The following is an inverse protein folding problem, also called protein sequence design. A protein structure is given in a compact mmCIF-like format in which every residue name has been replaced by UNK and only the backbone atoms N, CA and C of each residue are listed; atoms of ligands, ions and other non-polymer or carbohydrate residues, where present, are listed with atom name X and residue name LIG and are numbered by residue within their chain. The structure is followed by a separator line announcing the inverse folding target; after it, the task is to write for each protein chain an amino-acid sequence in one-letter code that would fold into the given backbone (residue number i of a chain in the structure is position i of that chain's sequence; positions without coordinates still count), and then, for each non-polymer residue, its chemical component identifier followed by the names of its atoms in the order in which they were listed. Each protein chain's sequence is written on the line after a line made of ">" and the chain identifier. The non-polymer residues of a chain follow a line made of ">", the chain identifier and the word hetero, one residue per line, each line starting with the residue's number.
data_IF_784818718861
#
_entry.id   IF_784818718861
#
_cell.length_a   1.000
_cell.length_b   1.000
_cell.length_c   1.000
_cell.angle_alpha   90.00
_cell.angle_beta   90.00
_cell.angle_gamma   90.00
#
_symmetry.space_group_name_H-M   'P 1'
#
loop_
_entity.id
_entity.type
_entity.pdbx_description
1 polymer ?
#
# COMPACT_ATOMS: atom_id res chain seq x y z
N UNK A 1 27.94 21.04 57.42
CA UNK A 1 29.71 21.16 58.31
C UNK A 1 30.38 20.58 57.71
N UNK A 2 31.51 20.51 57.40
CA UNK A 2 32.54 19.78 56.94
C UNK A 2 33.00 19.38 55.92
N UNK A 3 33.40 19.83 55.24
CA UNK A 3 34.35 18.83 54.11
C UNK A 3 35.69 18.35 55.05
N UNK A 4 36.33 17.20 54.29
CA UNK A 4 37.50 16.84 54.38
C UNK A 4 38.23 16.31 53.32
N UNK A 5 38.88 17.38 52.80
CA UNK A 5 39.96 16.67 51.67
C UNK A 5 41.08 15.46 52.41
N UNK A 6 41.69 14.82 51.58
CA UNK A 6 43.04 14.14 51.71
C UNK A 6 43.55 13.72 50.77
N UNK A 7 45.15 13.91 50.02
CA UNK A 7 45.90 13.89 49.13
C UNK A 7 46.75 12.47 49.28
N UNK A 8 46.65 11.94 47.89
CA UNK A 8 48.42 11.37 47.61
C UNK A 8 49.00 10.32 48.28
N UNK A 9 49.55 9.25 47.29
CA UNK A 9 50.55 8.45 46.97
C UNK A 9 50.57 7.25 45.98
N UNK A 10 50.58 7.03 45.42
CA UNK A 10 51.75 7.35 44.51
C UNK A 10 52.21 5.80 43.94
N UNK A 11 52.01 5.25 43.05
CA UNK A 11 52.51 4.42 42.51
C UNK A 11 52.93 4.15 40.93
N UNK A 12 53.75 4.42 40.02
CA UNK A 12 53.69 4.57 38.50
C UNK A 12 54.30 2.99 38.47
N UNK A 13 53.70 2.08 37.91
CA UNK A 13 54.00 0.74 37.32
C UNK A 13 53.82 0.91 35.40
N UNK A 14 55.09 1.65 35.01
CA UNK A 14 55.20 1.44 33.68
C UNK A 14 55.25 -0.23 33.35
N UNK A 15 54.44 -0.97 32.86
CA UNK A 15 54.37 -1.95 31.94
C UNK A 15 54.55 -1.50 30.25
N UNK A 16 55.23 -1.98 29.67
CA UNK A 16 55.85 -1.88 27.96
C UNK A 16 54.35 -2.66 27.09
N UNK A 17 54.36 -1.64 26.36
CA UNK A 17 53.35 -1.74 25.06
C UNK A 17 53.16 -3.16 25.03
N UNK A 18 52.03 -3.61 24.42
CA UNK A 18 51.50 -4.61 23.26
C UNK A 18 50.04 -4.31 22.97
N UNK A 19 50.24 -3.13 21.82
CA UNK A 19 49.33 -2.87 20.92
C UNK A 19 48.15 -3.67 20.71
N UNK A 20 46.76 -3.08 21.14
CA UNK A 20 45.90 -3.88 19.94
C UNK A 20 45.24 -2.25 19.18
N UNK A 21 46.00 -1.98 18.83
CA UNK A 21 45.73 -1.01 17.12
C UNK A 21 45.07 -2.02 16.47
N UNK A 22 44.37 -2.90 16.54
CA UNK A 22 43.23 -3.44 15.54
C UNK A 22 41.94 -4.20 15.76
N UNK A 23 41.74 -3.59 16.95
CA UNK A 23 40.44 -4.46 17.70
C UNK A 23 39.27 -3.62 18.00
N UNK A 24 38.96 -2.44 17.68
CA UNK A 24 38.31 -1.54 17.29
C UNK A 24 37.83 -0.86 16.57
N UNK A 25 38.13 -1.69 15.31
CA UNK A 25 37.29 -1.26 13.49
C UNK A 25 35.87 -2.22 13.90
N UNK A 26 35.11 -2.87 14.94
CA UNK A 26 34.10 -3.27 14.90
C UNK A 26 32.82 -2.57 15.66
N UNK A 27 33.33 -1.63 16.44
CA UNK A 27 32.80 -0.60 16.93
C UNK A 27 31.70 0.27 16.23
N UNK A 28 30.07 -0.35 16.62
CA UNK A 28 29.21 0.63 16.17
C UNK A 28 28.93 1.26 14.51
N UNK A 29 28.54 0.37 13.24
CA UNK A 29 27.57 0.76 12.44
C UNK A 29 26.15 1.24 13.53
N UNK A 30 26.39 2.56 13.78
CA UNK A 30 25.24 2.48 14.37
C UNK A 30 24.33 3.33 13.16
N UNK A 31 22.77 2.04 13.07
CA UNK A 31 21.81 2.72 12.37
C UNK A 31 21.38 3.70 12.49
N UNK A 32 21.95 4.69 11.28
CA UNK A 32 21.24 5.70 11.53
C UNK A 32 19.38 5.74 11.63
N UNK A 33 18.80 6.30 12.89
CA UNK A 33 17.15 6.23 13.01
C UNK A 33 16.80 6.22 11.10
N UNK A 34 16.27 4.92 10.79
CA UNK A 34 15.69 4.84 9.76
C UNK A 34 14.57 5.94 9.82
N UNK A 35 15.40 7.20 8.90
CA UNK A 35 14.18 8.64 8.64
C UNK A 35 12.83 7.99 8.32
N UNK A 36 11.74 8.51 8.74
CA UNK A 36 10.32 8.33 8.63
C UNK A 36 10.12 8.43 7.43
N UNK A 37 9.88 7.50 6.54
CA UNK A 37 9.56 7.61 5.05
C UNK A 37 8.31 8.63 4.87
N UNK A 38 8.81 9.22 4.07
CA UNK A 38 7.98 10.48 3.62
C UNK A 38 7.19 9.98 3.22
N UNK A 39 5.43 10.64 3.75
CA UNK A 39 4.06 10.28 3.16
C UNK A 39 3.58 10.46 1.99
N UNK A 40 4.71 10.90 1.14
CA UNK A 40 4.89 11.28 -0.35
C UNK A 40 5.36 10.17 -0.88
N UNK A 41 5.37 8.77 -0.71
CA UNK A 41 5.77 7.61 -1.54
C UNK A 41 4.58 7.05 -2.17
N UNK A 42 5.10 5.87 -3.01
CA UNK A 42 4.43 5.47 -3.60
C UNK A 42 2.88 5.93 -4.60
N UNK A 43 1.79 5.65 -4.71
CA UNK A 43 0.18 6.61 -5.16
C UNK A 43 0.82 8.10 -5.13
N UNK A 44 1.11 8.10 -3.54
CA UNK A 44 0.82 9.86 -3.21
C UNK A 44 2.25 10.36 -3.74
N UNK A 45 3.23 9.52 -4.16
CA UNK A 45 4.12 10.26 -5.38
C UNK A 45 3.84 10.48 -6.39
N UNK A 46 2.93 9.49 -6.49
CA UNK A 46 2.36 9.16 -8.32
C UNK A 46 1.30 10.08 -8.57
N UNK A 47 0.59 10.81 -7.40
CA UNK A 47 -0.90 11.72 -7.80
C UNK A 47 0.21 13.19 -7.67
N UNK A 48 1.06 13.39 -6.67
CA UNK A 48 1.50 14.41 -6.98
C UNK A 48 2.38 15.02 -8.48
N UNK A 49 3.15 13.76 -8.90
CA UNK A 49 4.00 13.77 -10.26
C UNK A 49 2.55 14.31 -10.80
N UNK A 50 1.61 13.09 -11.09
CA UNK A 50 0.98 13.39 -12.51
C UNK A 50 -0.24 14.54 -12.23
N UNK A 51 -0.24 14.81 -11.23
CA UNK A 51 -1.32 16.13 -11.09
C UNK A 51 -0.75 17.55 -10.87
N UNK A 52 0.78 17.49 -11.35
CA UNK A 52 1.67 18.65 -11.30
C UNK A 52 1.71 19.32 -10.10
N UNK A 53 0.61 18.65 -8.78
CA UNK A 53 0.75 19.49 -7.73
C UNK A 53 1.69 20.51 -7.38
N UNK A 54 1.23 21.73 -7.00
CA UNK A 54 2.24 22.89 -6.10
C UNK A 54 2.97 22.38 -4.57
N UNK A 55 3.93 22.87 -4.25
CA UNK A 55 4.54 22.52 -3.14
C UNK A 55 3.31 22.69 -2.20
N UNK A 56 3.03 23.97 -2.13
CA UNK A 56 1.59 24.20 -1.07
C UNK A 56 0.42 22.84 -1.24
N UNK A 57 0.42 22.28 -2.64
CA UNK A 57 -0.77 21.04 -2.38
C UNK A 57 0.00 20.06 -1.78
N UNK A 58 0.91 19.73 -1.77
CA UNK A 58 2.12 18.81 -1.81
C UNK A 58 2.43 18.87 0.01
N UNK A 59 2.20 19.94 0.64
CA UNK A 59 2.32 19.81 1.95
C UNK A 59 0.87 19.49 2.62
N UNK A 60 0.03 19.96 2.14
CA UNK A 60 -1.68 19.99 2.54
C UNK A 60 -1.64 18.52 2.28
N UNK A 61 -1.17 17.83 1.05
CA UNK A 61 -1.23 16.46 0.64
C UNK A 61 -0.69 15.30 1.49
N UNK A 62 0.79 15.38 2.60
CA UNK A 62 1.42 15.05 3.15
C UNK A 62 0.61 15.30 4.64
N UNK A 63 0.29 16.59 4.84
CA UNK A 63 -0.91 16.32 6.10
C UNK A 63 -2.34 15.50 6.03
N UNK A 64 -2.79 14.87 4.83
CA UNK A 64 -3.83 13.97 4.64
C UNK A 64 -3.68 12.89 4.87
N UNK A 65 -2.73 12.89 4.42
CA UNK A 65 -1.60 11.20 4.14
C UNK A 65 -1.53 10.91 5.45
N UNK A 66 -0.83 11.45 6.20
CA UNK A 66 -0.46 11.50 7.86
C UNK A 66 -1.12 11.06 8.60
N UNK A 67 -2.85 12.51 8.86
CA UNK A 67 -3.50 12.32 9.06
C UNK A 67 -4.46 10.72 8.92
N UNK A 68 -4.81 10.01 8.02
CA UNK A 68 -5.12 8.78 7.44
C UNK A 68 -4.43 7.74 8.03
N UNK A 69 -2.97 7.84 8.21
CA UNK A 69 -2.07 7.06 8.45
C UNK A 69 -2.69 7.04 10.13
N UNK A 70 -2.67 7.90 10.87
CA UNK A 70 -2.91 8.14 12.19
C UNK A 70 -4.36 7.31 12.70
N UNK A 71 -5.15 7.56 11.84
CA UNK A 71 -6.16 7.28 12.13
C UNK A 71 -6.22 5.92 11.95
N UNK A 72 -5.86 5.39 10.57
CA UNK A 72 -5.69 3.37 10.82
C UNK A 72 -4.92 2.92 12.03
N UNK A 73 -3.61 3.74 12.46
CA UNK A 73 -3.17 2.84 13.29
C UNK A 73 -3.97 3.09 14.50
N UNK A 74 -4.50 4.37 14.67
CA UNK A 74 -5.02 4.10 15.98
C UNK A 74 -6.68 2.89 16.05
N UNK A 75 -6.74 3.05 15.15
CA UNK A 75 -8.30 1.94 14.76
C UNK A 75 -7.72 0.73 15.03
N UNK A 76 -6.17 0.42 14.16
CA UNK A 76 -5.96 -1.15 14.34
C UNK A 76 -4.75 -1.06 15.90
N UNK A 77 -4.60 -0.49 16.48
CA UNK A 77 -4.49 -0.70 17.83
C UNK A 77 -5.84 -0.85 18.78
N UNK A 78 -7.03 -0.15 18.88
CA UNK A 78 -8.56 -0.14 19.07
C UNK A 78 -8.94 -1.73 18.83
N UNK A 79 -9.04 -2.24 17.83
CA UNK A 79 -9.59 -2.93 17.26
C UNK A 79 -9.08 -4.45 16.81
N UNK A 80 -7.77 -4.19 16.41
CA UNK A 80 -6.77 -5.36 15.83
C UNK A 80 -7.34 -6.89 16.54
N UNK A 81 -6.67 -6.78 17.35
CA UNK A 81 -7.01 -8.08 18.23
C UNK A 81 -8.32 -8.33 18.71
N UNK A 82 -9.28 -7.71 18.70
CA UNK A 82 -11.16 -8.08 18.66
C UNK A 82 -11.14 -8.33 16.88
N UNK A 83 -10.82 -8.23 16.27
CA UNK A 83 -11.23 -8.27 14.41
C UNK A 83 -10.08 -9.86 14.96
N UNK A 84 -9.02 -9.97 15.14
CA UNK A 84 -8.44 -11.35 14.94
C UNK A 84 -9.57 -12.26 15.69
N UNK A 85 -9.84 -12.08 17.28
CA UNK A 85 -10.49 -13.57 17.88
C UNK A 85 -11.30 -13.33 17.27
N UNK A 86 -12.68 -12.57 16.18
CA UNK A 86 -13.54 -12.56 15.93
C UNK A 86 -13.57 -13.79 14.71
N UNK A 87 -12.59 -13.27 13.79
CA UNK A 87 -11.66 -14.34 12.63
C UNK A 87 -11.25 -15.68 13.03
N UNK A 88 -10.81 -15.99 14.11
CA UNK A 88 -10.72 -17.54 14.75
C UNK A 88 -12.32 -17.70 15.66
N UNK A 89 -12.73 -16.98 16.09
CA UNK A 89 -14.51 -17.12 15.90
C UNK A 89 -14.86 -18.04 15.55
N UNK A 90 -15.10 -17.22 13.97
CA UNK A 90 -15.69 -17.77 12.99
C UNK A 90 -14.96 -19.01 12.52
N UNK A 91 -14.07 -18.76 12.15
CA UNK A 91 -13.03 -20.38 12.21
C UNK A 91 -13.81 -21.28 12.63
N UNK A 92 -13.71 -21.48 13.73
CA UNK A 92 -13.92 -22.41 14.56
C UNK A 92 -15.37 -22.61 14.67
N UNK A 93 -16.42 -22.01 13.96
CA UNK A 93 -17.51 -22.29 14.11
C UNK A 93 -18.05 -22.77 12.93
N UNK A 94 -17.34 -22.44 11.90
CA UNK A 94 -17.38 -23.32 10.40
C UNK A 94 -16.69 -24.54 10.75
N UNK A 95 -16.04 -24.85 11.16
CA UNK A 95 -15.56 -26.27 11.25
C UNK A 95 -16.13 -26.91 12.43
N UNK A 96 -16.81 -26.45 13.73
CA UNK A 96 -17.95 -27.43 14.09
C UNK A 96 -19.44 -27.19 13.98
N UNK A 97 -19.66 -26.52 12.29
CA UNK A 97 -20.88 -26.41 12.12
C UNK A 97 -21.42 -25.68 12.75
N UNK A 98 -21.49 -25.16 13.41
CA UNK A 98 -22.22 -24.05 14.33
C UNK A 98 -22.25 -22.80 13.47
N UNK A 99 -23.90 -22.76 12.78
CA UNK A 99 -23.89 -21.47 11.84
C UNK A 99 -24.57 -20.00 12.52
N UNK A 100 -24.84 -20.70 14.26
CA UNK A 100 -25.41 -19.28 15.13
C UNK A 100 -24.07 -18.63 15.19
N UNK A 101 -23.09 -19.08 15.69
CA UNK A 101 -21.83 -18.68 16.32
C UNK A 101 -20.94 -18.02 15.04
N UNK A 102 -21.07 -18.90 14.13
CA UNK A 102 -20.35 -18.06 12.34
C UNK A 102 -20.97 -16.97 12.23
N UNK A 103 -22.19 -16.90 12.47
CA UNK A 103 -23.18 -15.72 11.85
C UNK A 103 -22.56 -14.53 12.71
N UNK A 104 -22.85 -14.92 14.38
CA UNK A 104 -22.50 -14.18 15.07
C UNK A 104 -21.51 -13.23 15.47
N UNK A 105 -20.05 -13.69 15.04
CA UNK A 105 -18.80 -13.74 14.59
C UNK A 105 -18.62 -12.86 13.34
N UNK A 106 -19.63 -13.22 12.64
CA UNK A 106 -19.18 -12.69 10.65
C UNK A 106 -19.95 -11.26 11.63
N UNK A 107 -20.84 -11.15 11.68
CA UNK A 107 -21.86 -9.65 12.02
C UNK A 107 -20.72 -8.91 12.95
N UNK A 108 -20.71 -9.15 14.37
CA UNK A 108 -19.68 -8.31 14.66
C UNK A 108 -18.36 -7.75 14.29
N UNK A 109 -17.84 -8.90 13.70
CA UNK A 109 -16.40 -7.93 12.70
C UNK A 109 -16.89 -7.41 11.61
N UNK A 110 -18.13 -7.62 10.73
CA UNK A 110 -18.66 -6.50 9.80
C UNK A 110 -18.86 -4.87 10.50
N UNK A 111 -19.43 -5.15 11.67
CA UNK A 111 -19.80 -3.30 12.41
C UNK A 111 -18.40 -3.08 12.26
N UNK A 112 -17.36 -3.70 13.01
CA UNK A 112 -16.03 -2.74 13.01
C UNK A 112 -15.06 -2.52 11.70
N UNK A 113 -15.53 -3.49 10.89
CA UNK A 113 -14.66 -3.38 9.67
C UNK A 113 -15.31 -2.13 9.02
N UNK A 114 -16.66 -1.90 9.34
CA UNK A 114 -17.26 -0.85 8.87
C UNK A 114 -16.79 0.51 9.08
N UNK A 115 -16.68 0.48 10.28
CA UNK A 115 -15.71 1.93 11.18
C UNK A 115 -14.23 2.07 10.45
N UNK A 116 -14.11 1.00 9.90
CA UNK A 116 -12.33 0.84 9.22
C UNK A 116 -13.04 1.31 8.11
N UNK A 117 -13.90 0.98 7.16
CA UNK A 117 -14.03 1.82 5.72
C UNK A 117 -14.57 2.99 5.87
N UNK A 118 -15.14 3.50 6.44
CA UNK A 118 -16.06 5.05 6.92
C UNK A 118 -14.49 5.62 7.24
N UNK A 119 -13.32 5.42 7.97
CA UNK A 119 -11.94 6.07 8.20
C UNK A 119 -11.16 6.06 6.73
N UNK A 120 -11.07 4.54 5.85
CA UNK A 120 -10.59 5.11 4.32
C UNK A 120 -11.32 5.75 3.68
N UNK A 121 -12.76 6.00 3.59
CA UNK A 121 -13.77 6.82 2.85
C UNK A 121 -13.46 7.93 2.80
N UNK A 122 -13.67 8.43 4.36
CA UNK A 122 -13.24 9.87 4.52
C UNK A 122 -12.17 10.18 4.36
N UNK A 123 -11.23 9.78 5.17
CA UNK A 123 -9.68 9.91 4.43
C UNK A 123 -9.33 10.19 2.97
N UNK A 124 -9.68 9.26 2.30
CA UNK A 124 -9.68 9.05 0.93
C UNK A 124 -10.28 10.71 0.19
N UNK A 125 -11.76 11.22 0.48
CA UNK A 125 -12.31 12.10 0.54
C UNK A 125 -11.54 13.46 0.81
N UNK A 126 -11.10 13.48 2.19
CA UNK A 126 -10.37 14.55 2.36
C UNK A 126 -8.50 14.68 1.31
N UNK A 127 -7.91 13.61 0.90
CA UNK A 127 -6.97 12.97 -0.19
C UNK A 127 -7.38 14.26 -1.01
N UNK A 128 -8.57 13.67 -1.85
CA UNK A 128 -9.23 13.92 -3.05
C UNK A 128 -9.30 15.96 -3.16
N UNK A 129 -9.18 16.38 -2.03
CA UNK A 129 -10.37 17.42 -1.55
C UNK A 129 -8.76 18.48 -2.35
N UNK A 130 -7.99 17.98 -2.01
CA UNK A 130 -6.10 19.27 -2.07
C UNK A 130 -6.16 19.00 -3.09
N UNK A 131 -7.15 18.45 -4.53
CA UNK A 131 -6.80 18.52 -5.99
C UNK A 131 -7.78 19.68 -6.49
N UNK A 132 -7.51 20.22 -7.13
CA UNK A 132 -8.54 20.90 -7.98
C UNK A 132 -9.79 20.21 -8.72
N UNK A 133 -10.79 20.51 -9.52
CA UNK A 133 -11.40 19.94 -10.57
C UNK A 133 -10.62 19.22 -11.48
N UNK A 134 -9.64 19.96 -12.19
CA UNK A 134 -8.90 19.40 -13.45
C UNK A 134 -7.88 18.15 -12.80
N UNK A 135 -7.28 18.74 -11.61
CA UNK A 135 -6.49 17.36 -11.52
C UNK A 135 -7.09 16.20 -10.80
N UNK A 136 -8.09 16.54 -10.43
CA UNK A 136 -8.85 15.61 -10.10
C UNK A 136 -9.52 14.64 -11.13
N UNK A 137 -9.70 14.92 -12.47
CA UNK A 137 -9.89 14.35 -13.91
C UNK A 137 -8.90 13.78 -14.21
N UNK A 138 -7.15 14.30 -14.27
CA UNK A 138 -6.39 13.49 -14.74
C UNK A 138 -6.15 12.10 -14.32
N UNK A 139 -6.35 12.50 -12.24
CA UNK A 139 -6.22 11.72 -11.53
C UNK A 139 -7.04 10.21 -11.44
N UNK A 140 -8.35 10.67 -11.78
CA UNK A 140 -9.42 9.47 -12.33
C UNK A 140 -8.92 8.80 -14.20
N UNK A 141 -8.58 9.47 -14.89
CA UNK A 141 -7.71 9.37 -16.22
C UNK A 141 -7.05 8.23 -15.86
N UNK A 142 -5.86 8.63 -15.13
CA UNK A 142 -4.79 7.72 -14.93
C UNK A 142 -4.90 6.52 -14.10
N UNK A 143 -5.62 6.86 -12.68
CA UNK A 143 -5.85 5.41 -12.40
C UNK A 143 -6.25 4.37 -13.14
N UNK A 144 -7.57 5.02 -13.98
CA UNK A 144 -8.43 4.17 -14.95
C UNK A 144 -6.97 3.24 -16.37
N UNK A 145 -6.47 4.02 -16.43
CA UNK A 145 -4.94 3.45 -17.52
C UNK A 145 -4.37 2.60 -16.71
N UNK A 146 -3.66 3.12 -15.53
CA UNK A 146 -3.23 2.14 -14.80
C UNK A 146 -3.50 0.94 -14.14
N UNK A 147 -5.30 0.77 -14.26
CA UNK A 147 -5.86 -0.96 -13.88
C UNK A 147 -5.83 -1.34 -15.37
N UNK A 148 -6.34 -0.57 -16.34
CA UNK A 148 -6.04 -0.75 -17.84
C UNK A 148 -4.78 -2.11 -18.14
N UNK A 149 -3.50 -1.01 -17.63
CA UNK A 149 -1.97 -1.66 -17.96
C UNK A 149 -2.08 -3.22 -16.91
N UNK A 150 -2.63 -2.82 -15.66
CA UNK A 150 -2.41 -3.93 -15.15
C UNK A 150 -2.59 -5.57 -16.04
N UNK A 151 -3.88 -5.25 -16.59
CA UNK A 151 -4.56 -6.73 -17.13
C UNK A 151 -3.46 -6.28 -18.24
N UNK A 152 -3.09 -5.37 -19.33
CA UNK A 152 -2.62 -5.69 -20.84
C UNK A 152 -1.00 -5.93 -20.74
N UNK A 153 -0.87 -5.44 -19.86
CA UNK A 153 0.90 -5.24 -19.63
C UNK A 153 1.88 -6.51 -19.79
N UNK A 154 0.99 -7.88 -20.01
CA UNK A 154 1.61 -8.99 -20.69
C UNK A 154 1.63 -9.51 -22.04
N UNK A 155 1.11 -8.40 -22.67
CA UNK A 155 1.08 -8.32 -24.20
C UNK A 155 1.76 -7.86 -24.52
N UNK A 156 2.85 -7.29 -24.03
CA UNK A 156 3.98 -6.03 -24.15
C UNK A 156 3.23 -4.67 -25.01
N UNK A 157 2.70 -4.24 -25.35
CA UNK A 157 1.54 -3.16 -25.70
C UNK A 157 2.77 -2.05 -26.73
N UNK A 158 2.88 -1.75 -27.63
CA UNK A 158 3.23 -0.73 -27.99
C UNK A 158 3.22 0.65 -27.49
N UNK A 159 4.26 1.42 -28.11
CA UNK A 159 4.30 3.20 -27.25
C UNK A 159 2.53 3.54 -27.81
N UNK A 160 2.43 3.27 -29.31
CA UNK A 160 1.38 3.85 -29.67
C UNK A 160 -0.08 3.39 -29.25
N UNK A 161 -0.19 1.97 -28.92
CA UNK A 161 -1.19 0.95 -28.29
C UNK A 161 -1.36 1.66 -26.48
N UNK A 162 -0.36 1.80 -25.83
CA UNK A 162 -0.42 2.33 -24.73
C UNK A 162 -1.05 4.04 -24.76
N UNK A 163 -0.35 4.68 -25.49
CA UNK A 163 -1.17 6.18 -26.05
C UNK A 163 -2.64 6.23 -26.38
N UNK A 164 -2.91 5.07 -26.62
CA UNK A 164 -4.61 5.14 -27.24
C UNK A 164 -5.24 4.73 -25.78
N UNK A 165 -4.68 3.68 -25.23
CA UNK A 165 -5.46 2.98 -23.99
C UNK A 165 -5.25 4.29 -23.01
N UNK A 166 -4.50 4.74 -22.67
CA UNK A 166 -4.68 6.26 -21.64
C UNK A 166 -5.40 7.52 -22.54
N UNK A 167 -5.45 7.69 -23.95
CA UNK A 167 -6.62 8.34 -24.25
C UNK A 167 -8.18 7.85 -23.97
N UNK A 168 -8.51 6.38 -24.10
CA UNK A 168 -9.52 5.90 -24.10
C UNK A 168 -10.19 6.03 -22.26
N UNK A 169 -8.45 5.68 -22.04
CA UNK A 169 -9.35 6.06 -20.02
C UNK A 169 -9.40 7.48 -20.33
N UNK A 170 -8.72 8.38 -20.38
CA UNK A 170 -9.38 9.47 -20.08
C UNK A 170 -10.07 9.99 -20.75
N UNK A 171 -11.19 9.54 -21.83
CA UNK A 171 -12.46 9.46 -22.47
C UNK A 171 -13.23 8.85 -20.92
N UNK A 172 -13.32 7.41 -21.23
CA UNK A 172 -13.89 6.98 -20.31
C UNK A 172 -14.43 7.28 -18.79
N UNK A 173 -12.75 8.18 -17.97
CA UNK A 173 -12.98 8.39 -16.91
C UNK A 173 -14.27 9.53 -16.57
N UNK A 174 -14.50 10.23 -17.53
CA UNK A 174 -15.74 11.15 -17.81
C UNK A 174 -17.21 10.35 -17.39
N UNK A 175 -17.21 9.22 -17.97
CA UNK A 175 -18.84 8.89 -18.17
C UNK A 175 -18.52 8.04 -16.92
N UNK A 176 -17.47 7.64 -15.94
CA UNK A 176 -17.35 7.36 -14.88
C UNK A 176 -17.60 7.92 -13.78
N UNK A 177 -17.03 9.38 -13.43
CA UNK A 177 -17.04 10.01 -12.93
C UNK A 177 -19.11 10.94 -12.48
N UNK A 178 -19.39 11.07 -14.20
CA UNK A 178 -21.02 11.05 -14.22
C UNK A 178 -21.72 10.20 -13.31
N UNK A 179 -21.74 8.78 -13.44
CA UNK A 179 -22.00 8.15 -12.25
C UNK A 179 -21.94 8.00 -11.05
N UNK A 180 -23.27 8.62 -10.54
CA UNK A 180 -23.28 9.55 -8.76
C UNK A 180 -23.94 8.29 -8.33
N UNK A 181 -24.06 8.38 -6.74
CA UNK A 181 -24.29 7.00 -5.77
C UNK A 181 -23.64 5.77 -6.07
N UNK A 182 -24.09 5.29 -4.77
CA UNK A 182 -23.18 3.77 -4.70
C UNK A 182 -24.36 2.80 -3.93
N UNK A 183 -25.37 2.44 -4.63
CA UNK A 183 -26.74 1.88 -4.93
C UNK A 183 -25.99 0.49 -6.36
N UNK A 184 -26.44 -0.38 -6.04
CA UNK A 184 -26.39 -1.70 -6.92
C UNK A 184 -26.64 -1.10 -8.69
N UNK A 185 -27.57 -0.22 -8.90
CA UNK A 185 -27.75 0.27 -9.95
C UNK A 185 -26.11 1.14 -10.74
N UNK A 186 -25.87 1.89 -10.00
CA UNK A 186 -24.50 3.13 -9.97
C UNK A 186 -23.54 1.92 -10.23
N UNK A 187 -23.63 0.57 -8.86
CA UNK A 187 -22.13 0.03 -9.53
C UNK A 187 -22.63 -1.00 -10.29
N UNK A 188 -23.29 -1.10 -11.31
CA UNK A 188 -23.95 -2.32 -12.72
C UNK A 188 -23.77 -1.09 -13.84
N UNK A 189 -23.75 0.47 -13.57
CA UNK A 189 -23.77 1.24 -14.48
C UNK A 189 -22.03 1.12 -14.47
N UNK A 190 -21.36 1.65 -13.90
CA UNK A 190 -19.91 1.74 -13.58
C UNK A 190 -19.46 0.14 -14.36
N UNK A 191 -19.95 -0.62 -13.78
CA UNK A 191 -19.06 -2.10 -14.43
C UNK A 191 -19.36 -2.22 -15.65
N UNK A 192 -20.92 -1.83 -16.23
CA UNK A 192 -21.23 -1.98 -17.91
C UNK A 192 -19.91 -0.86 -18.86
N UNK A 193 -19.70 0.12 -18.19
CA UNK A 193 -18.58 0.96 -18.51
C UNK A 193 -17.11 0.60 -18.91
N UNK A 194 -17.23 -0.06 -17.79
CA UNK A 194 -15.26 -0.75 -17.72
C UNK A 194 -15.15 -1.73 -18.51
N UNK A 195 -16.61 -2.87 -18.68
CA UNK A 195 -16.92 -3.52 -19.56
C UNK A 195 -16.59 -3.31 -20.66
N UNK A 196 -17.39 -2.48 -21.57
CA UNK A 196 -17.04 -1.33 -22.91
C UNK A 196 -16.18 -0.54 -22.87
N UNK A 197 -15.34 -0.18 -22.07
CA UNK A 197 -14.39 0.24 -22.39
C UNK A 197 -13.39 -1.22 -22.62
N UNK A 198 -13.49 -1.98 -21.79
CA UNK A 198 -12.41 -2.88 -22.34
C UNK A 198 -12.64 -3.67 -23.84
N UNK A 199 -13.93 -3.91 -24.13
CA UNK A 199 -14.25 -4.55 -25.14
C UNK A 199 -13.47 -3.28 -26.27
N UNK A 200 -13.66 -2.37 -26.44
CA UNK A 200 -13.54 -1.37 -27.26
C UNK A 200 -11.37 -1.52 -26.84
N UNK A 201 -11.05 -1.57 -26.28
CA UNK A 201 -9.49 -1.90 -26.07
C UNK A 201 -9.20 -2.84 -27.07
N UNK A 202 -9.78 -4.22 -26.71
CA UNK A 202 -9.72 -5.19 -27.01
C UNK A 202 -9.96 -5.45 -28.61
N UNK A 203 -11.03 -4.94 -28.92
CA UNK A 203 -10.86 -4.56 -30.88
C UNK A 203 -10.38 -4.27 -31.67
N UNK A 204 -10.30 -2.74 -30.76
CA UNK A 204 -9.50 -1.60 -32.31
C UNK A 204 -8.46 -1.13 -31.68
N UNK A 205 -7.36 -1.57 -30.49
CA UNK A 205 -6.34 -0.85 -30.27
C UNK A 205 -5.31 -2.04 -30.37
N UNK A 206 -5.92 -3.60 -29.87
CA UNK A 206 -4.87 -4.73 -29.62
C UNK A 206 -4.73 -5.37 -30.82
N UNK A 207 -3.66 -5.99 -31.16
CA UNK A 207 -4.17 -6.93 -31.95
C UNK A 207 -4.25 -7.91 -32.45
N UNK A 208 -4.88 -9.13 -33.44
CA UNK A 208 -5.25 -10.09 -33.44
C UNK A 208 -4.43 -11.58 -32.48
N UNK A 209 -3.07 -11.18 -32.64
CA UNK A 209 -2.50 -12.63 -31.56
C UNK A 209 -2.52 -11.62 -29.99
N UNK A 210 -2.55 -10.36 -29.91
CA UNK A 210 -3.23 -10.11 -28.21
C UNK A 210 -3.46 -10.03 -28.18
N UNK A 211 -4.99 -10.16 -28.89
CA UNK A 211 -6.34 -10.62 -28.26
C UNK A 211 -6.35 -11.93 -27.99
N UNK A 212 -5.61 -12.87 -28.92
CA UNK A 212 -5.47 -14.18 -28.48
C UNK A 212 -5.28 -15.01 -27.49
N UNK A 213 -3.88 -13.92 -27.49
CA UNK A 213 -3.11 -14.00 -26.18
C UNK A 213 -3.70 -13.77 -24.46
N UNK A 214 -4.81 -13.00 -24.69
CA UNK A 214 -5.43 -13.02 -23.96
C UNK A 214 -6.65 -13.70 -23.24
N UNK A 215 -6.98 -14.79 -23.88
CA UNK A 215 -7.52 -16.04 -23.89
C UNK A 215 -6.80 -17.11 -23.24
N UNK A 216 -5.68 -17.21 -23.38
CA UNK A 216 -4.80 -18.06 -23.12
C UNK A 216 -4.46 -17.94 -21.33
N UNK A 217 -5.05 -18.80 -20.43
CA UNK A 217 -4.93 -19.08 -19.00
C UNK A 217 -3.09 -18.80 -18.87
N UNK A 218 -2.28 -17.99 -18.50
CA UNK A 218 -1.04 -18.09 -18.20
C UNK A 218 -0.56 -19.48 -17.16
N UNK A 219 0.28 -19.84 -18.01
CA UNK A 219 1.17 -21.32 -17.03
C UNK A 219 1.28 -21.30 -15.95
N UNK A 220 1.35 -21.89 -14.97
CA UNK A 220 1.40 -21.66 -13.93
C UNK A 220 2.69 -21.62 -13.76
N UNK A 221 3.64 -20.24 -12.95
CA UNK A 221 4.95 -20.32 -12.82
C UNK A 221 5.46 -21.18 -11.55
N UNK A 222 6.49 -21.90 -12.09
CA UNK A 222 7.09 -23.15 -10.98
C UNK A 222 7.52 -22.92 -10.07
N UNK A 223 6.56 -23.66 -8.93
CA UNK A 223 7.06 -23.00 -7.27
C UNK A 223 8.11 -22.77 -7.57
N UNK A 224 8.79 -21.67 -6.78
CA UNK A 224 10.08 -21.80 -6.10
C UNK A 224 10.36 -22.92 -5.22
N UNK A 225 11.53 -23.42 -5.61
CA UNK A 225 11.91 -24.66 -5.07
C UNK A 225 12.29 -24.07 -3.44
N UNK A 226 11.54 -24.94 -2.44
CA UNK A 226 11.46 -24.64 -1.04
C UNK A 226 13.32 -24.48 -0.53
N UNK A 227 13.91 -23.73 -0.77
CA UNK A 227 15.50 -23.91 -0.22
C UNK A 227 15.22 -24.47 0.99
N UNK A 228 16.13 -25.42 1.26
CA UNK A 228 16.22 -26.33 2.47
C UNK A 228 16.79 -25.55 3.88
N UNK A 229 15.64 -25.28 5.06
CA UNK A 229 16.65 -24.73 6.09
C UNK A 229 17.64 -24.69 6.25
N UNK A 230 18.60 -23.68 6.66
CA UNK A 230 19.43 -23.71 7.18
C UNK A 230 19.71 -24.23 8.76
N UNK A 231 19.95 -25.39 8.84
CA UNK A 231 20.33 -26.06 9.81
C UNK A 231 20.95 -25.02 10.67
N UNK A 232 20.55 -23.91 12.17
CA UNK A 232 21.21 -23.72 12.82
C UNK A 232 22.38 -24.37 13.39
N UNK A 233 23.21 -24.29 13.12
CA UNK A 233 25.17 -24.05 13.63
C UNK A 233 24.58 -24.24 15.29
N UNK A 234 24.70 -25.06 16.08
CA UNK A 234 24.70 -25.07 17.70
C UNK A 234 26.56 -24.53 17.25
N UNK A 235 26.35 -22.99 18.41
CA UNK A 235 27.84 -22.91 18.64
C UNK A 235 27.33 -21.95 19.77
#
# INVERSE_FOLDING_TARGET
>A
MKRVTWLLLGLAVVVLAASPLLAAEKAAKEKKPKAEPDALRGEYAIMASQCELTDQQKDELRAKVNARKEAQDAWAKANGEKVKALRDAYKKAREAKDEDAAKKAREENLAIETERRKIDTDSMAAILAVLNPEQKAKWAAFRLYRTLMGRYKRLTPTQEQEDKIRQAAAAASKDLDAVTGDDKEAQKKRSDLEKGLRKTIEETILTAEQREALQKKPEPKPKPEKKPAKEKAAA
#
